data_IF_345077809242
#
_entry.id   IF_345077809242
#
_cell.length_a   1.000
_cell.length_b   1.000
_cell.length_c   1.000
_cell.angle_alpha   90.00
_cell.angle_beta   90.00
_cell.angle_gamma   90.00
#
_symmetry.space_group_name_H-M   'P 1'
#
loop_
_entity.id
_entity.type
_entity.pdbx_description
1 polymer ?
#
# COMPACT_ATOMS: atom_id res chain seq x y z
N UNK A 1 32.44 -13.83 1.23
CA UNK A 1 31.94 -14.48 0.12
C UNK A 1 30.55 -14.23 1.19
N UNK A 2 29.83 -13.01 0.67
CA UNK A 2 28.22 -12.64 0.65
C UNK A 2 27.09 -13.85 0.68
N UNK A 3 26.72 -14.11 2.42
CA UNK A 3 25.76 -15.43 2.23
C UNK A 3 24.57 -15.09 1.19
N UNK A 4 23.86 -16.14 -0.11
CA UNK A 4 22.70 -16.00 -0.41
C UNK A 4 21.71 -15.37 0.24
N UNK A 5 21.65 -15.13 1.72
CA UNK A 5 20.35 -14.54 2.57
C UNK A 5 20.58 -13.63 2.93
N UNK A 6 21.54 -12.93 2.74
CA UNK A 6 21.39 -11.58 2.50
C UNK A 6 21.30 -10.65 1.55
N UNK A 7 21.69 -11.05 0.07
CA UNK A 7 21.26 -10.70 -0.73
C UNK A 7 19.43 -10.93 -1.19
N UNK A 8 18.81 -12.10 -0.86
CA UNK A 8 17.96 -12.12 -0.93
C UNK A 8 16.63 -11.10 -0.03
N UNK A 9 17.17 -10.93 1.29
CA UNK A 9 16.88 -9.99 1.93
C UNK A 9 16.86 -8.50 1.27
N UNK A 10 17.98 -8.40 1.22
CA UNK A 10 18.07 -7.23 0.34
C UNK A 10 17.20 -6.56 -0.83
N UNK A 11 17.02 -7.66 -1.51
CA UNK A 11 15.75 -7.42 -2.69
C UNK A 11 14.39 -7.73 -1.98
N UNK A 12 14.31 -8.15 -1.21
CA UNK A 12 12.87 -8.31 -0.80
C UNK A 12 12.49 -6.69 0.06
N UNK A 13 13.71 -6.41 0.74
CA UNK A 13 13.59 -4.90 1.14
C UNK A 13 13.68 -3.94 -0.09
N UNK A 14 13.93 -3.72 -1.20
CA UNK A 14 14.17 -3.06 -1.87
C UNK A 14 12.55 -3.07 -2.54
N UNK A 15 12.14 -4.28 -2.62
CA UNK A 15 10.57 -4.53 -3.40
C UNK A 15 9.50 -4.06 -2.58
N UNK A 16 9.44 -4.13 -0.98
CA UNK A 16 9.06 -3.72 -0.02
C UNK A 16 8.88 -2.26 -0.22
N UNK A 17 9.93 -1.40 -0.01
CA UNK A 17 10.57 0.33 -0.31
C UNK A 17 9.37 0.36 -1.65
N UNK A 18 9.61 0.24 -2.85
CA UNK A 18 8.98 0.22 -4.05
C UNK A 18 7.52 0.13 -3.93
N UNK A 19 6.78 -1.24 -3.68
CA UNK A 19 5.75 -1.10 -3.54
C UNK A 19 5.16 -0.30 -2.39
N UNK A 20 5.42 0.24 -1.16
CA UNK A 20 5.34 1.36 -0.66
C UNK A 20 5.42 2.93 -1.42
N UNK A 21 6.04 2.68 -2.14
CA UNK A 21 6.17 4.46 -2.93
C UNK A 21 4.97 4.05 -4.45
N UNK A 22 5.01 3.24 -4.48
CA UNK A 22 3.55 3.15 -5.76
C UNK A 22 2.59 3.27 -4.44
N UNK A 23 2.32 2.53 -3.87
CA UNK A 23 1.45 2.83 -3.25
C UNK A 23 0.55 4.51 -2.81
N UNK A 24 1.60 5.06 -2.23
CA UNK A 24 2.06 6.45 -2.07
C UNK A 24 1.92 7.58 -3.44
N UNK A 25 2.19 6.77 -4.53
CA UNK A 25 1.73 7.44 -5.89
C UNK A 25 -0.03 7.25 -6.53
N UNK A 26 -0.21 6.39 -5.90
CA UNK A 26 -1.70 5.78 -6.38
C UNK A 26 -2.77 6.38 -5.23
N UNK A 27 -2.24 7.10 -3.83
CA UNK A 27 -3.19 8.05 -3.23
C UNK A 27 -3.09 9.07 -3.24
N UNK A 28 -1.73 9.95 -3.90
CA UNK A 28 -1.97 11.23 -4.73
C UNK A 28 -2.61 11.26 -5.59
N UNK A 29 -2.51 10.11 -6.38
CA UNK A 29 -3.46 10.27 -7.64
C UNK A 29 -4.62 10.28 -7.66
N UNK A 30 -5.58 9.50 -7.09
CA UNK A 30 -6.43 9.68 -6.21
C UNK A 30 -7.27 10.81 -5.39
N UNK A 31 -6.26 11.52 -4.82
CA UNK A 31 -6.82 13.01 -4.17
C UNK A 31 -6.52 14.03 -5.25
N UNK A 32 -5.99 13.65 -6.25
CA UNK A 32 -5.98 14.57 -7.22
C UNK A 32 -7.27 14.40 -8.20
N UNK A 33 -7.78 13.31 -8.30
CA UNK A 33 -8.73 12.67 -9.12
C UNK A 33 -9.91 13.05 -8.39
N UNK A 34 -9.90 12.83 -6.97
CA UNK A 34 -11.47 13.42 -6.37
C UNK A 34 -11.39 15.18 -6.24
N UNK A 35 -10.56 15.41 -6.15
CA UNK A 35 -10.31 17.00 -6.28
C UNK A 35 -10.86 17.73 -7.91
N UNK A 36 -10.35 16.92 -8.97
CA UNK A 36 -11.30 17.01 -10.58
C UNK A 36 -12.68 16.82 -10.28
N UNK A 37 -13.34 16.15 -9.09
CA UNK A 37 -14.56 15.40 -9.48
C UNK A 37 -14.51 14.13 -10.26
N UNK A 38 -13.54 13.15 -10.29
CA UNK A 38 -13.40 11.65 -10.95
C UNK A 38 -13.58 10.96 -9.67
N UNK A 39 -14.60 10.75 -8.98
CA UNK A 39 -14.58 10.06 -7.97
C UNK A 39 -14.29 8.79 -8.18
N UNK A 40 -15.05 7.77 -9.82
CA UNK A 40 -14.70 6.53 -9.98
C UNK A 40 -13.48 6.13 -10.01
N UNK A 41 -12.30 6.90 -10.94
CA UNK A 41 -11.03 6.73 -10.93
C UNK A 41 -10.20 6.77 -9.63
N UNK A 42 -10.66 8.11 -8.59
CA UNK A 42 -10.04 8.32 -7.68
C UNK A 42 -10.06 6.68 -6.59
N UNK A 43 -11.53 5.89 -6.84
CA UNK A 43 -11.89 4.68 -6.06
C UNK A 43 -10.94 3.93 -6.58
N UNK A 44 -10.60 3.79 -8.04
CA UNK A 44 -9.75 2.68 -8.31
C UNK A 44 -8.18 2.49 -7.91
N UNK A 45 -7.72 3.92 -8.17
CA UNK A 45 -6.04 4.62 -7.41
C UNK A 45 -6.48 4.03 -6.09
N UNK A 46 -7.19 4.36 -5.60
CA UNK A 46 -6.90 3.51 -3.66
C UNK A 46 -7.41 2.41 -3.41
N UNK A 47 -8.07 1.79 -4.73
CA UNK A 47 -8.23 -0.35 -4.65
C UNK A 47 -6.34 -0.39 -4.99
N UNK A 48 -5.68 -0.01 -5.74
CA UNK A 48 -4.85 -0.27 -6.28
C UNK A 48 -3.55 0.22 -5.12
N UNK A 49 -3.64 0.97 -4.84
CA UNK A 49 -2.52 1.24 -3.46
C UNK A 49 -2.70 0.84 -2.49
N UNK A 50 -4.24 -0.39 -2.07
CA UNK A 50 -4.24 -1.19 -1.52
C UNK A 50 -3.41 -2.57 -1.55
N UNK A 51 -3.62 -2.97 -2.74
CA UNK A 51 -2.93 -3.86 -3.39
C UNK A 51 -1.47 -4.27 -3.10
N UNK A 52 -0.93 -2.36 -3.50
CA UNK A 52 0.50 -2.77 -2.98
C UNK A 52 0.85 -3.17 -1.80
N UNK A 53 0.33 -2.10 -0.79
CA UNK A 53 0.27 -2.42 0.82
C UNK A 53 0.06 -3.54 1.42
N UNK A 54 -0.79 -4.52 0.32
CA UNK A 54 -1.18 -5.97 0.89
C UNK A 54 0.05 -7.06 0.12
N UNK A 55 0.36 -6.39 -0.82
CA UNK A 55 1.63 -7.01 -1.46
C UNK A 55 3.04 -6.64 -0.31
N UNK A 56 3.35 -5.53 -0.10
CA UNK A 56 4.20 -5.27 0.66
C UNK A 56 3.99 -6.09 2.48
N UNK A 57 2.79 -5.91 2.83
CA UNK A 57 2.48 -7.16 4.21
C UNK A 57 2.82 -8.61 4.35
N UNK A 58 2.87 -8.64 3.11
CA UNK A 58 3.56 -10.47 2.20
C UNK A 58 4.88 -10.72 2.54
N UNK A 59 5.90 -9.54 1.99
CA UNK A 59 7.06 -9.32 2.06
C UNK A 59 8.07 -9.05 3.55
N UNK A 60 6.94 -8.24 4.45
CA UNK A 60 7.29 -7.99 5.48
C UNK A 60 7.52 -9.10 6.22
N UNK A 61 6.13 -10.32 6.19
CA UNK A 61 5.73 -11.33 7.33
C UNK A 61 7.08 -12.18 6.25
N UNK A 62 7.10 -12.63 4.92
CA UNK A 62 8.09 -13.38 4.16
C UNK A 62 9.53 -12.76 5.09
N UNK A 63 10.19 -11.71 5.38
CA UNK A 63 11.24 -10.85 5.95
C UNK A 63 11.15 -11.58 7.28
N UNK A 64 10.14 -12.14 7.82
CA UNK A 64 10.23 -12.01 9.91
C UNK A 64 10.32 -11.12 10.32
N UNK A 65 9.80 -9.81 9.43
CA UNK A 65 9.71 -8.25 10.41
C UNK A 65 8.36 -8.32 11.22
N UNK A 66 8.22 -9.04 12.02
CA UNK A 66 6.76 -9.16 12.62
C UNK A 66 6.77 -8.12 13.73
N UNK A 67 5.71 -7.60 14.18
CA UNK A 67 6.19 -6.44 15.05
C UNK A 67 5.38 -4.91 14.31
N UNK A 68 6.39 -3.58 14.72
CA UNK A 68 6.12 -2.51 14.43
C UNK A 68 5.77 -2.43 12.72
N UNK A 69 6.69 -2.80 11.76
CA UNK A 69 6.39 -2.81 10.56
C UNK A 69 5.43 -3.54 9.90
N UNK A 70 4.99 -4.65 10.59
CA UNK A 70 3.55 -5.08 10.08
C UNK A 70 2.65 -4.25 10.38
N UNK A 71 2.55 -3.68 11.48
CA UNK A 71 1.63 -3.22 12.36
C UNK A 71 1.15 -1.79 11.74
N UNK A 72 2.19 -0.94 11.44
CA UNK A 72 2.10 -0.22 10.30
C UNK A 72 1.17 -0.26 9.08
N UNK A 73 1.98 -1.23 8.18
CA UNK A 73 1.06 -1.88 7.09
C UNK A 73 -0.20 -2.51 7.26
N UNK A 74 -0.70 -2.45 8.42
CA UNK A 74 -1.75 -3.27 8.64
C UNK A 74 -2.78 -1.85 8.87
N UNK A 75 -2.74 -0.97 9.33
CA UNK A 75 -3.45 0.58 9.65
C UNK A 75 -3.25 1.44 8.71
N UNK A 76 -2.46 1.07 7.51
CA UNK A 76 -2.01 1.77 5.84
C UNK A 76 -3.27 1.23 5.58
N UNK A 77 -3.71 -0.39 5.68
CA UNK A 77 -4.98 -0.39 4.99
C UNK A 77 -5.99 -0.04 5.69
N UNK A 78 -6.71 -0.34 6.92
CA UNK A 78 -7.31 0.28 6.84
C UNK A 78 -7.79 1.59 6.58
N UNK A 79 -6.83 2.55 7.35
CA UNK A 79 -7.34 4.07 6.65
C UNK A 79 -7.74 3.80 5.34
N UNK A 80 -7.14 3.11 4.51
CA UNK A 80 -7.57 3.15 2.91
C UNK A 80 -9.07 2.39 2.50
N UNK A 81 -9.50 1.35 3.34
CA UNK A 81 -10.58 1.39 3.81
C UNK A 81 -11.70 2.09 4.17
N UNK A 82 -11.04 2.56 4.49
CA UNK A 82 -11.92 3.59 5.87
C UNK A 82 -12.58 4.70 4.50
N UNK A 83 -11.03 5.30 3.76
CA UNK A 83 -11.33 6.35 2.41
C UNK A 83 -12.51 5.74 1.80
N UNK A 84 -12.17 4.34 1.47
CA UNK A 84 -12.95 3.59 -0.20
C UNK A 84 -14.66 3.45 0.40
N UNK A 85 -14.78 3.28 1.87
CA UNK A 85 -16.02 3.40 2.62
C UNK A 85 -16.87 4.62 2.74
N UNK A 86 -15.96 5.51 3.00
CA UNK A 86 -16.78 6.88 3.11
C UNK A 86 -17.05 7.71 1.55
N UNK A 87 -16.08 7.33 0.99
CA UNK A 87 -16.56 7.45 -0.92
C UNK A 87 -17.76 6.86 -1.23
N UNK A 88 -17.87 5.76 -1.16
CA UNK A 88 -18.78 4.61 -1.68
C UNK A 88 -20.34 5.42 -0.55
N UNK A 89 -20.12 5.63 0.48
CA UNK A 89 -21.25 6.05 1.27
C UNK A 89 -22.12 7.33 0.93
N UNK A 90 -21.14 8.46 0.64
CA UNK A 90 -21.48 9.42 -0.10
C UNK A 90 -22.40 9.58 -1.41
N UNK A 91 -22.60 8.18 -1.96
CA UNK A 91 -23.57 8.00 -2.71
C UNK A 91 -25.08 7.64 -2.78
N UNK A 92 -25.78 7.73 -1.59
CA UNK A 92 -27.34 7.64 -1.28
C UNK A 92 -27.66 8.62 -0.97
#
# INVERSE_FOLDING_TARGET
MFPHEVKKSEMLNSEKRALRAKAEQKKKMAHKKFLSGDLRGALDDLKEARLYIQKALRLVRSLGERGSAERTIQDDIENLWRRILNNNSSRV
#
